data_IF_496251461146
#
_entry.id   IF_496251461146
#
_cell.length_a   1.000
_cell.length_b   1.000
_cell.length_c   1.000
_cell.angle_alpha   90.00
_cell.angle_beta   90.00
_cell.angle_gamma   90.00
#
_symmetry.space_group_name_H-M   'P 1'
#
loop_
_entity.id
_entity.type
_entity.pdbx_description
1 polymer ?
#
# COMPACT_ATOMS: atom_id res chain seq x y z
N UNK A 1 -22.42 -8.30 7.75
CA UNK A 1 -23.19 -7.16 7.53
C UNK A 1 -24.48 -6.78 8.08
N UNK A 2 -24.82 -6.02 8.83
CA UNK A 2 -26.09 -5.79 9.23
C UNK A 2 -26.74 -4.17 8.70
N UNK A 3 -27.62 -3.62 9.15
CA UNK A 3 -28.12 -2.30 8.74
C UNK A 3 -27.95 -1.54 10.02
N UNK A 4 -27.83 -2.34 11.27
CA UNK A 4 -27.15 -1.84 12.35
C UNK A 4 -25.56 -1.74 12.09
N UNK A 5 -24.82 -2.44 11.70
CA UNK A 5 -23.02 -1.81 11.44
C UNK A 5 -23.18 -0.99 10.59
N UNK A 6 -23.81 -0.35 9.72
CA UNK A 6 -23.89 0.73 9.24
C UNK A 6 -24.34 2.38 9.88
N UNK A 7 -25.08 1.83 10.28
CA UNK A 7 -26.25 2.69 11.59
C UNK A 7 -24.97 3.35 12.88
N UNK A 8 -24.55 2.28 13.43
CA UNK A 8 -23.61 2.80 14.05
C UNK A 8 -21.90 3.78 13.62
N UNK A 9 -21.27 3.10 12.64
CA UNK A 9 -20.79 4.05 11.71
C UNK A 9 -21.31 5.29 11.54
N UNK A 10 -22.68 5.57 11.17
CA UNK A 10 -22.91 7.12 10.51
C UNK A 10 -23.65 7.72 11.50
N UNK A 11 -23.75 7.03 12.94
CA UNK A 11 -23.88 7.83 14.17
C UNK A 11 -22.92 9.42 14.86
N UNK A 12 -23.44 10.45 14.39
CA UNK A 12 -22.94 10.87 14.80
C UNK A 12 -22.31 11.36 15.78
N UNK A 13 -20.54 11.59 16.26
CA UNK A 13 -20.61 11.68 17.43
C UNK A 13 -19.97 10.27 18.34
N UNK A 14 -20.11 9.01 17.52
CA UNK A 14 -19.40 7.86 17.18
C UNK A 14 -18.33 8.00 16.37
N UNK A 15 -16.74 7.83 16.85
CA UNK A 15 -16.06 7.90 15.99
C UNK A 15 -15.17 6.24 15.72
N UNK A 16 -14.20 6.27 15.05
CA UNK A 16 -13.63 5.18 15.54
C UNK A 16 -13.31 4.16 16.81
N UNK A 17 -12.68 4.71 17.47
CA UNK A 17 -12.13 4.30 18.91
C UNK A 17 -13.68 3.79 19.34
N UNK A 18 -14.24 5.18 18.83
CA UNK A 18 -15.97 4.91 20.11
C UNK A 18 -16.58 3.22 19.35
N UNK A 19 -16.51 3.37 18.49
CA UNK A 19 -17.68 2.42 17.50
C UNK A 19 -17.05 0.99 18.02
N UNK A 20 -15.01 1.04 18.08
CA UNK A 20 -14.31 -0.48 18.75
C UNK A 20 -14.73 -0.81 19.65
N UNK A 21 -14.74 0.53 20.73
CA UNK A 21 -15.02 0.05 22.39
C UNK A 21 -16.86 -0.09 22.26
N UNK A 22 -17.66 0.35 21.57
CA UNK A 22 -19.00 0.02 21.67
C UNK A 22 -18.88 -2.02 21.32
N UNK A 23 -18.15 -2.03 19.85
CA UNK A 23 -18.19 -3.56 19.52
C UNK A 23 -17.64 -4.59 20.63
N UNK A 24 -16.88 -4.20 21.47
CA UNK A 24 -16.36 -4.83 22.17
C UNK A 24 -16.99 -5.45 23.02
N UNK A 25 -17.61 -3.76 23.79
CA UNK A 25 -18.35 -4.02 25.30
C UNK A 25 -20.07 -4.87 24.74
N UNK A 26 -20.42 -4.85 23.61
CA UNK A 26 -21.64 -5.59 23.31
C UNK A 26 -21.56 -6.55 22.38
N UNK A 27 -20.63 -7.13 21.91
CA UNK A 27 -19.91 -7.83 20.79
C UNK A 27 -20.86 -7.66 19.37
N UNK A 28 -21.65 -6.62 19.28
CA UNK A 28 -22.36 -6.68 17.73
C UNK A 28 -23.33 -5.27 17.60
N UNK A 29 -23.23 -4.67 16.74
CA UNK A 29 -24.04 -3.07 16.13
C UNK A 29 -25.61 -3.79 16.56
N UNK A 30 -25.93 -5.10 16.22
CA UNK A 30 -27.46 -5.00 16.97
C UNK A 30 -27.25 -5.27 18.34
N UNK A 31 -27.08 -5.66 18.99
CA UNK A 31 -26.88 -5.56 20.27
C UNK A 31 -26.84 -3.82 21.06
N UNK A 32 -25.91 -2.83 20.56
CA UNK A 32 -25.94 -1.74 20.94
C UNK A 32 -27.20 -1.02 21.00
N UNK A 33 -27.56 -1.29 19.57
CA UNK A 33 -28.94 -0.51 19.50
C UNK A 33 -30.27 -1.54 19.79
N UNK A 34 -30.22 -2.50 20.87
CA UNK A 34 -30.81 -3.12 21.66
C UNK A 34 -30.89 -2.57 23.03
N UNK A 35 -29.21 -2.15 23.25
CA UNK A 35 -28.86 -1.89 24.96
C UNK A 35 -29.89 -0.56 25.09
N UNK A 36 -30.28 -0.75 27.07
CA UNK A 36 -31.06 0.54 27.77
C UNK A 36 -30.35 1.79 27.75
N UNK A 37 -31.13 2.57 27.93
CA UNK A 37 -30.18 4.33 28.19
C UNK A 37 -28.72 4.20 29.35
N UNK A 38 -29.06 3.10 30.10
CA UNK A 38 -28.13 3.09 31.41
C UNK A 38 -27.46 1.91 31.29
N UNK A 39 -27.37 1.08 30.43
CA UNK A 39 -26.55 0.29 29.64
C UNK A 39 -25.27 1.22 28.77
N UNK A 40 -25.76 1.87 28.01
CA UNK A 40 -25.27 2.52 27.10
C UNK A 40 -24.35 4.14 27.86
N UNK A 41 -24.92 4.59 29.39
CA UNK A 41 -24.10 5.49 29.46
C UNK A 41 -23.62 5.61 30.70
N UNK A 42 -24.30 3.93 31.71
CA UNK A 42 -23.35 4.02 32.76
C UNK A 42 -22.50 2.52 32.52
N UNK A 43 -23.26 1.79 31.87
CA UNK A 43 -22.31 0.47 30.91
C UNK A 43 -20.98 0.96 30.27
N UNK A 44 -21.22 1.53 29.60
CA UNK A 44 -20.32 1.66 28.21
C UNK A 44 -19.46 2.52 28.13
N UNK A 45 -19.76 3.97 29.28
CA UNK A 45 -19.46 5.30 29.81
C UNK A 45 -19.90 5.97 28.22
N UNK A 46 -20.88 6.17 27.91
CA UNK A 46 -21.46 6.95 25.96
C UNK A 46 -21.88 8.32 26.88
N UNK A 47 -21.61 9.42 26.23
CA UNK A 47 -22.31 10.88 26.67
C UNK A 47 -23.70 10.67 26.29
N UNK A 48 -24.42 11.01 27.12
CA UNK A 48 -25.84 10.79 27.26
C UNK A 48 -26.33 11.52 25.73
N UNK A 49 -25.94 12.78 25.14
CA UNK A 49 -26.38 12.91 23.46
C UNK A 49 -26.42 11.90 22.24
N UNK A 50 -25.10 10.92 22.89
CA UNK A 50 -24.62 10.06 21.94
C UNK A 50 -25.75 8.87 22.06
N UNK A 51 -26.23 8.31 23.54
CA UNK A 51 -27.00 7.52 23.37
C UNK A 51 -28.20 7.55 22.97
N UNK A 52 -28.60 9.02 23.86
CA UNK A 52 -29.87 9.18 23.16
C UNK A 52 -30.07 9.27 21.18
N UNK A 53 -29.23 9.92 20.50
CA UNK A 53 -29.22 9.47 19.01
C UNK A 53 -29.54 7.78 18.63
N UNK A 54 -28.60 6.97 19.31
CA UNK A 54 -28.42 5.61 18.97
C UNK A 54 -29.72 4.75 19.49
N UNK A 55 -30.67 5.61 20.77
CA UNK A 55 -31.89 4.74 20.97
C UNK A 55 -33.02 5.63 19.89
N UNK A 56 -32.89 6.70 19.37
CA UNK A 56 -33.65 7.15 18.42
C UNK A 56 -33.44 6.92 16.95
N UNK A 57 -31.92 5.79 17.12
CA UNK A 57 -31.93 5.13 15.86
C UNK A 57 -31.95 6.47 14.44
N UNK A 58 -31.41 7.57 14.83
CA UNK A 58 -31.28 8.60 14.10
C UNK A 58 -30.54 8.36 12.58
N UNK A 59 -29.47 7.15 12.53
CA UNK A 59 -28.62 7.18 11.47
C UNK A 59 -29.17 5.93 10.50
N UNK A 60 -30.62 5.48 11.19
CA UNK A 60 -30.75 4.18 9.85
C UNK A 60 -31.15 4.37 8.72
N UNK A 61 -32.39 5.40 9.29
CA UNK A 61 -32.60 5.81 7.16
C UNK A 61 -31.73 6.09 6.04
N UNK A 62 -30.10 6.87 6.91
CA UNK A 62 -29.24 7.10 6.38
C UNK A 62 -28.44 6.25 5.72
N UNK A 63 -28.09 4.99 6.14
CA UNK A 63 -27.80 3.57 6.08
C UNK A 63 -28.02 2.38 5.21
N UNK A 64 -29.53 2.84 5.28
CA UNK A 64 -30.65 2.15 4.33
C UNK A 64 -29.93 3.02 2.64
N UNK A 65 -30.46 4.37 2.60
CA UNK A 65 -29.69 5.04 1.21
C UNK A 65 -28.04 4.38 1.12
N UNK A 66 -27.66 4.32 2.01
CA UNK A 66 -25.87 4.08 1.78
C UNK A 66 -25.92 2.35 1.40
N UNK A 67 -26.92 1.76 1.69
CA UNK A 67 -26.45 0.03 1.19
C UNK A 67 -27.34 0.37 0.18
N UNK A 68 -28.17 0.57 0.06
CA UNK A 68 -28.73 1.43 -2.08
C UNK A 68 -27.89 1.64 -2.65
N UNK A 69 -26.92 2.90 -2.52
CA UNK A 69 -25.87 3.30 -3.13
C UNK A 69 -25.00 2.49 -3.47
N UNK A 70 -24.30 1.56 -2.30
CA UNK A 70 -23.43 0.88 -2.50
C UNK A 70 -23.88 -0.48 -3.77
N UNK A 71 -25.07 -1.23 -3.27
CA UNK A 71 -25.85 -1.50 -4.19
C UNK A 71 -25.49 -1.87 -5.99
N UNK A 72 -26.02 -0.12 -5.76
CA UNK A 72 -26.24 0.97 -7.05
C UNK A 72 -24.66 0.30 -7.85
N UNK A 73 -24.01 0.99 -7.03
CA UNK A 73 -22.53 1.04 -7.51
C UNK A 73 -21.23 -0.10 -7.41
N UNK A 74 -22.11 -1.63 -7.26
CA UNK A 74 -21.23 -2.51 -7.43
C UNK A 74 -19.99 -2.29 -6.25
N UNK A 75 -20.37 -1.62 -4.86
CA UNK A 75 -19.84 -1.50 -3.87
C UNK A 75 -20.36 -2.58 -2.92
N UNK A 76 -18.74 -3.68 -2.42
CA UNK A 76 -19.34 -4.39 -1.28
C UNK A 76 -19.06 -3.82 -0.05
N UNK A 77 -20.14 -3.90 1.01
CA UNK A 77 -19.90 -3.71 2.18
C UNK A 77 -19.36 -5.07 3.28
N UNK A 78 -18.24 -4.45 4.05
CA UNK A 78 -17.54 -5.71 4.97
C UNK A 78 -17.79 -5.36 6.50
N UNK A 79 -18.26 -5.72 7.83
CA UNK A 79 -18.45 -5.35 8.81
C UNK A 79 -17.05 -6.21 9.11
N UNK A 80 -16.82 -4.74 10.93
CA UNK A 80 -15.92 -5.96 11.48
C UNK A 80 -16.12 -7.01 12.10
N UNK A 81 -17.17 -7.54 12.31
CA UNK A 81 -18.23 -8.96 13.23
C UNK A 81 -17.95 -9.77 11.55
N UNK A 82 -17.68 -9.42 10.46
CA UNK A 82 -18.03 -10.36 9.06
C UNK A 82 -16.87 -11.55 9.41
N UNK A 83 -16.96 -12.74 9.03
CA UNK A 83 -15.83 -13.83 8.80
C UNK A 83 -15.00 -13.00 7.67
N UNK A 84 -15.23 -12.20 6.32
CA UNK A 84 -14.38 -11.81 5.53
C UNK A 84 -13.98 -10.81 5.50
N UNK A 85 -14.13 -9.97 6.99
CA UNK A 85 -12.93 -9.10 7.46
C UNK A 85 -11.66 -9.09 7.65
N UNK A 86 -10.49 -8.29 7.03
CA UNK A 86 -9.24 -8.66 7.05
C UNK A 86 -8.88 -9.05 8.73
N UNK A 87 -8.28 -9.85 9.01
CA UNK A 87 -7.70 -10.58 10.53
C UNK A 87 -6.62 -9.57 10.99
N UNK A 88 -5.91 -9.41 10.06
CA UNK A 88 -4.48 -8.22 10.38
C UNK A 88 -5.48 -6.91 10.94
N UNK A 89 -6.13 -6.22 10.30
CA UNK A 89 -6.81 -5.00 10.58
C UNK A 89 -7.43 -5.19 11.63
N UNK A 90 -8.29 -6.28 12.09
CA UNK A 90 -9.63 -6.52 12.89
C UNK A 90 -8.20 -5.95 14.33
N UNK A 91 -6.93 -6.64 14.03
CA UNK A 91 -5.61 -6.58 15.64
C UNK A 91 -5.79 -5.12 16.21
N UNK A 92 -6.04 -4.43 15.15
CA UNK A 92 -5.39 -3.23 15.61
C UNK A 92 -6.48 -1.96 16.60
N UNK A 93 -6.25 -1.43 17.41
CA UNK A 93 -7.20 -0.54 18.17
C UNK A 93 -8.11 0.24 17.80
N UNK A 94 -8.41 0.58 16.69
CA UNK A 94 -8.89 1.73 15.98
C UNK A 94 -9.27 1.51 14.79
N UNK A 95 -9.34 -0.17 14.41
CA UNK A 95 -9.89 -0.66 13.32
C UNK A 95 -11.03 -0.22 12.59
N UNK A 96 -11.61 0.24 11.14
CA UNK A 96 -12.81 0.81 10.96
C UNK A 96 -14.00 -0.67 11.58
N UNK A 97 -15.20 -0.11 11.71
CA UNK A 97 -16.49 -0.64 11.89
C UNK A 97 -16.70 -1.29 10.48
N UNK A 98 -16.96 -0.66 9.92
CA UNK A 98 -17.23 -0.48 8.40
C UNK A 98 -16.32 -0.78 7.09
N UNK A 99 -16.27 -1.68 6.20
CA UNK A 99 -15.23 -1.04 5.02
C UNK A 99 -16.61 -0.98 3.68
N UNK A 100 -15.78 -0.40 2.80
CA UNK A 100 -16.16 -0.04 1.61
C UNK A 100 -15.22 -0.60 0.67
N UNK A 101 -15.59 -1.49 -0.22
CA UNK A 101 -15.07 -2.01 -1.35
C UNK A 101 -15.58 -2.12 -2.58
N UNK A 102 -14.51 -1.98 -3.68
CA UNK A 102 -14.92 -1.99 -5.25
C UNK A 102 -13.63 -2.85 -5.92
N UNK A 103 -14.21 -4.36 -6.05
CA UNK A 103 -13.28 -5.28 -6.20
C UNK A 103 -13.07 -6.69 -5.90
N UNK A 104 -11.94 -7.05 -6.14
CA UNK A 104 -11.89 -8.38 -5.06
C UNK A 104 -11.19 -8.33 -3.64
N UNK A 105 -12.54 -8.55 -2.42
CA UNK A 105 -12.55 -8.55 -0.95
C UNK A 105 -11.25 -9.31 -0.67
N UNK A 106 -11.15 -10.65 -0.82
CA UNK A 106 -10.43 -11.30 -1.09
C UNK A 106 -8.93 -11.25 -0.54
N UNK A 107 -8.50 -10.34 -1.59
CA UNK A 107 -7.24 -9.51 -1.84
C UNK A 107 -6.67 -9.02 -0.85
N UNK A 108 -8.05 -8.49 0.39
CA UNK A 108 -7.79 -8.00 1.62
C UNK A 108 -7.46 -8.86 2.86
N UNK A 109 -7.24 -10.13 2.52
CA UNK A 109 -7.29 -11.65 3.46
C UNK A 109 -5.91 -12.10 3.38
N UNK A 110 -5.49 -12.15 1.75
CA UNK A 110 -4.09 -12.26 1.43
C UNK A 110 -2.66 -12.29 2.07
N UNK A 111 -1.49 -12.62 1.88
CA UNK A 111 0.15 -12.00 2.12
C UNK A 111 0.16 -10.30 1.39
N UNK A 112 -0.25 -9.79 2.47
CA UNK A 112 -0.52 -8.92 2.15
C UNK A 112 0.77 -7.83 2.57
N UNK A 113 1.13 -6.91 1.94
CA UNK A 113 2.66 -6.21 1.79
C UNK A 113 2.26 -5.05 1.51
N UNK A 114 2.56 -4.21 2.60
CA UNK A 114 2.53 -2.73 2.32
C UNK A 114 3.89 -2.27 1.80
N UNK A 115 3.73 -1.25 0.40
CA UNK A 115 4.93 0.21 0.19
C UNK A 115 4.20 1.41 0.12
N UNK A 116 5.01 1.80 0.81
CA UNK A 116 4.72 3.51 0.89
C UNK A 116 6.30 4.20 0.66
N UNK A 117 5.77 5.24 0.33
CA UNK A 117 7.09 6.49 0.27
C UNK A 117 6.27 7.68 -0.32
N UNK A 118 7.64 8.77 -0.78
CA UNK A 118 7.21 9.97 -1.07
C UNK A 118 6.51 10.17 -2.25
N UNK A 119 5.67 11.27 -2.21
CA UNK A 119 4.97 11.62 -3.44
C UNK A 119 5.65 12.01 -4.59
N UNK A 120 6.94 12.12 -4.56
CA UNK A 120 7.98 12.78 -5.27
C UNK A 120 9.00 11.56 -5.88
N UNK A 121 8.58 10.43 -6.02
CA UNK A 121 9.34 9.21 -6.39
C UNK A 121 10.66 9.66 -7.34
N UNK A 122 11.67 9.48 -7.12
CA UNK A 122 13.04 9.13 -7.96
C UNK A 122 13.10 8.19 -8.79
N UNK A 123 13.44 8.07 -9.93
CA UNK A 123 14.25 6.86 -10.40
C UNK A 123 14.34 5.65 -9.99
N UNK A 124 15.19 6.14 -9.08
CA UNK A 124 15.94 4.81 -7.99
C UNK A 124 14.56 4.16 -7.18
N UNK A 125 13.43 4.95 -6.49
CA UNK A 125 12.36 4.57 -5.85
C UNK A 125 11.91 3.86 -6.52
N UNK A 126 11.41 4.13 -7.88
CA UNK A 126 10.43 3.70 -8.59
C UNK A 126 11.32 1.95 -9.02
N UNK A 127 12.40 2.41 -9.56
CA UNK A 127 13.34 1.19 -9.84
C UNK A 127 13.23 -0.08 -8.58
N UNK A 128 13.41 0.14 -7.37
CA UNK A 128 13.31 -0.32 -6.20
C UNK A 128 11.69 -0.75 -5.90
N UNK A 129 10.77 -0.50 -6.50
CA UNK A 129 9.47 -0.70 -6.54
C UNK A 129 9.37 -1.75 -7.41
N UNK A 130 9.88 -1.53 -8.65
CA UNK A 130 9.68 -2.61 -9.69
C UNK A 130 10.47 -3.81 -9.29
N UNK A 131 11.60 -3.62 -8.60
CA UNK A 131 12.71 -4.93 -8.41
C UNK A 131 11.77 -5.92 -7.43
N UNK A 132 11.72 -5.25 -6.23
CA UNK A 132 11.05 -5.88 -4.70
C UNK A 132 9.67 -6.34 -5.28
N UNK A 133 9.02 -5.87 -5.70
CA UNK A 133 7.89 -6.14 -5.82
C UNK A 133 7.72 -7.61 -7.21
N UNK A 134 8.46 -7.16 -8.21
CA UNK A 134 8.98 -8.50 -9.49
C UNK A 134 9.55 -9.55 -8.68
N UNK A 135 10.12 -9.70 -7.40
CA UNK A 135 11.23 -10.75 -7.22
C UNK A 135 10.45 -11.19 -5.81
N UNK A 136 9.52 -10.26 -5.31
CA UNK A 136 8.76 -10.95 -4.42
C UNK A 136 7.40 -11.85 -5.06
N UNK A 137 6.87 -11.37 -5.77
CA UNK A 137 5.64 -12.14 -6.64
C UNK A 137 6.53 -13.38 -7.47
N UNK A 138 7.25 -13.51 -7.97
CA UNK A 138 8.16 -14.46 -7.83
C UNK A 138 8.31 -15.64 -6.71
N UNK A 139 8.27 -15.56 -5.68
CA UNK A 139 8.68 -16.11 -4.56
C UNK A 139 7.43 -16.59 -3.65
N UNK A 140 6.49 -15.63 -3.52
CA UNK A 140 5.71 -15.20 -1.90
C UNK A 140 4.36 -15.64 -3.24
N UNK A 141 3.46 -17.04 -3.04
CA UNK A 141 2.28 -17.40 -3.48
C UNK A 141 1.34 -16.79 -2.16
N UNK A 142 0.40 -16.27 -3.45
CA UNK A 142 -0.93 -15.40 -2.75
C UNK A 142 -0.09 -14.14 -2.16
N UNK A 143 0.84 -13.32 -2.83
CA UNK A 143 1.46 -12.17 -2.59
C UNK A 143 0.40 -10.46 -2.99
N UNK A 144 -0.08 -9.68 -1.77
CA UNK A 144 -0.74 -9.16 -2.78
C UNK A 144 -0.08 -7.58 -1.88
N UNK A 145 0.21 -6.76 -2.65
CA UNK A 145 0.50 -5.08 -2.54
C UNK A 145 -0.46 -4.25 -1.64
N UNK A 146 -0.41 -3.65 -0.77
CA UNK A 146 -1.11 -2.63 -0.32
C UNK A 146 -0.41 -1.53 0.01
N UNK A 147 -1.27 -0.16 -0.81
CA UNK A 147 -0.73 1.18 -1.03
C UNK A 147 -2.20 2.54 -0.81
N UNK A 148 -1.56 3.18 -1.06
CA UNK A 148 -3.13 4.59 -1.00
C UNK A 148 -3.19 5.05 -2.30
N UNK A 149 -3.01 4.87 -3.34
CA UNK A 149 -2.76 5.17 -4.39
C UNK A 149 -2.55 6.93 -5.09
N UNK A 150 -1.69 7.25 -3.80
CA UNK A 150 -1.22 8.38 -4.16
C UNK A 150 0.21 8.83 -5.33
N UNK A 151 0.65 10.14 -6.00
CA UNK A 151 1.72 9.94 -6.73
C UNK A 151 2.87 10.04 -5.78
N UNK A 152 3.89 8.99 -6.62
CA UNK A 152 4.89 8.65 -6.36
C UNK A 152 5.16 6.83 -6.10
N UNK A 153 5.81 6.56 -4.87
CA UNK A 153 6.07 5.62 -4.71
C UNK A 153 4.44 4.04 -4.57
N UNK A 154 3.55 4.95 -4.40
CA UNK A 154 2.03 4.59 -3.86
C UNK A 154 1.34 3.99 -5.97
N UNK A 155 1.65 4.89 -6.40
CA UNK A 155 1.85 4.34 -7.40
C UNK A 155 2.30 3.52 -8.55
N UNK A 156 3.78 3.25 -7.74
CA UNK A 156 5.11 3.03 -8.74
C UNK A 156 4.71 1.48 -8.16
N UNK A 157 4.03 1.05 -6.76
CA UNK A 157 3.75 0.06 -5.59
C UNK A 157 2.66 -0.60 -6.84
N UNK A 158 1.94 0.09 -6.85
CA UNK A 158 0.43 -0.44 -7.93
C UNK A 158 0.62 -0.85 -9.03
N UNK A 159 1.78 -0.22 -9.82
CA UNK A 159 2.12 -0.64 -11.04
C UNK A 159 3.07 -1.78 -11.22
N UNK A 160 3.85 -1.70 -10.12
CA UNK A 160 5.00 -2.62 -10.54
C UNK A 160 3.49 -4.31 -9.94
N UNK A 161 3.26 -4.26 -9.39
CA UNK A 161 2.15 -5.24 -8.64
C UNK A 161 1.12 -6.03 -9.85
N UNK A 162 0.80 -4.75 -10.42
CA UNK A 162 -0.02 -5.23 -12.01
C UNK A 162 0.51 -5.46 -12.68
N UNK A 163 2.01 -5.08 -13.14
CA UNK A 163 3.13 -5.60 -14.13
C UNK A 163 3.37 -7.01 -13.88
N UNK A 164 3.57 -7.17 -12.36
CA UNK A 164 4.08 -8.96 -11.80
C UNK A 164 3.05 -9.34 -11.97
N UNK A 165 1.93 -9.77 -12.38
CA UNK A 165 0.20 -9.80 -12.64
C UNK A 165 -0.42 -10.37 -11.08
N UNK A 166 0.22 -9.83 -10.04
CA UNK A 166 -0.51 -9.86 -8.71
C UNK A 166 -1.47 -9.07 -8.31
N UNK A 167 -1.93 -9.70 -7.36
CA UNK A 167 -3.58 -8.68 -6.30
C UNK A 167 -2.66 -7.20 -5.93
N UNK A 168 -3.60 -6.53 -6.18
CA UNK A 168 -3.39 -4.57 -5.46
C UNK A 168 -4.63 -4.61 -4.16
N UNK A 169 -4.18 -3.61 -3.11
CA UNK A 169 -5.28 -3.00 -2.92
C UNK A 169 -4.60 -1.72 -2.94
N UNK A 170 -5.65 -0.76 -3.09
CA UNK A 170 -5.49 0.72 -2.78
C UNK A 170 -6.61 1.20 -1.59
N UNK A 171 -5.80 1.56 -0.83
CA UNK A 171 -7.18 2.43 0.46
C UNK A 171 -7.45 3.66 0.07
N UNK A 172 -8.22 4.32 0.15
CA UNK A 172 -8.31 5.86 -0.18
C UNK A 172 -9.08 6.31 0.80
N UNK A 173 -8.44 8.12 0.28
CA UNK A 173 -8.90 8.62 1.13
C UNK A 173 -10.29 9.41 1.09
N UNK A 174 -11.02 8.87 0.51
CA UNK A 174 -12.76 9.39 0.01
C UNK A 174 -13.11 8.46 -0.16
N UNK A 175 -14.86 8.68 -0.09
CA UNK A 175 -15.73 7.89 -0.60
C UNK A 175 -15.54 7.05 -1.92
N UNK A 176 -16.40 5.77 -2.73
CA UNK A 176 -16.50 4.72 -3.27
C UNK A 176 -17.34 5.88 -4.16
N UNK A 177 -17.75 5.64 -5.56
CA UNK A 177 -16.66 4.99 -6.30
C UNK A 177 -15.78 6.23 -6.59
N UNK A 178 -15.86 7.29 -6.43
CA UNK A 178 -14.52 8.20 -6.77
C UNK A 178 -13.12 7.70 -6.82
N UNK A 179 -12.37 8.16 -7.51
CA UNK A 179 -10.93 7.73 -7.29
C UNK A 179 -10.21 9.37 -7.42
N UNK A 180 -9.39 9.25 -6.00
CA UNK A 180 -8.64 10.69 -6.00
C UNK A 180 -6.57 10.21 -5.86
N UNK A 181 -6.27 10.62 -6.16
CA UNK A 181 -6.16 11.81 -7.82
C UNK A 181 -6.61 11.45 -9.08
N UNK A 182 -7.49 12.07 -9.73
CA UNK A 182 -8.55 11.50 -10.57
C UNK A 182 -7.45 11.08 -11.99
N UNK A 183 -6.02 11.56 -11.94
CA UNK A 183 -4.68 10.70 -12.51
C UNK A 183 -4.47 9.36 -12.55
N UNK A 184 -5.11 8.74 -11.38
CA UNK A 184 -4.91 7.72 -11.11
C UNK A 184 -6.39 6.37 -11.61
N UNK A 185 -7.14 6.90 -12.23
CA UNK A 185 -8.27 6.61 -12.45
C UNK A 185 -7.96 5.49 -13.00
N UNK A 186 -7.32 5.45 -13.99
CA UNK A 186 -6.84 4.29 -14.96
C UNK A 186 -6.56 3.01 -14.52
N UNK A 187 -5.74 3.34 -13.64
CA UNK A 187 -4.21 2.54 -12.44
C UNK A 187 -5.64 1.31 -11.47
N UNK A 188 -6.69 2.59 -10.66
CA UNK A 188 -7.70 2.28 -9.94
C UNK A 188 -8.59 1.07 -10.82
N UNK A 189 -8.77 1.26 -12.01
CA UNK A 189 -9.80 0.32 -12.73
C UNK A 189 -8.60 -1.15 -13.15
N UNK A 190 -7.84 -0.78 -13.32
CA UNK A 190 -6.80 -1.64 -13.71
C UNK A 190 -6.82 -2.92 -12.97
N UNK A 191 -6.37 -2.20 -11.50
CA UNK A 191 -6.30 -2.60 -10.49
C UNK A 191 -7.87 -3.55 -9.84
N UNK A 192 -8.68 -3.14 -10.29
CA UNK A 192 -10.11 -4.03 -9.86
C UNK A 192 -10.28 -5.09 -11.10
N UNK A 193 -9.38 -4.48 -12.28
CA UNK A 193 -10.08 -5.97 -13.50
C UNK A 193 -8.88 -6.63 -13.57
N UNK A 194 -7.70 -6.90 -12.47
CA UNK A 194 -7.04 -7.67 -12.24
C UNK A 194 -7.14 -8.44 -10.54
N UNK A 195 -8.28 -8.47 -10.30
CA UNK A 195 -8.30 -9.10 -8.87
C UNK A 195 -7.54 -8.28 -7.52
N UNK A 196 -7.44 -7.31 -7.81
CA UNK A 196 -7.72 -5.77 -6.64
C UNK A 196 -8.21 -5.63 -6.00
N UNK A 197 -8.19 -4.65 -5.26
CA UNK A 197 -9.36 -3.65 -4.76
C UNK A 197 -9.42 -2.70 -4.44
N UNK A 198 -10.38 -1.70 -4.22
CA UNK A 198 -10.54 -0.36 -3.54
C UNK A 198 -11.30 -0.67 -2.70
N UNK A 199 -10.89 0.20 -1.86
CA UNK A 199 -11.04 -0.01 -0.02
C UNK A 199 -11.19 1.36 0.75
N UNK A 200 -12.06 1.54 1.35
CA UNK A 200 -12.23 2.87 2.33
C UNK A 200 -13.27 2.83 3.11
N UNK A 201 -12.84 3.04 4.34
CA UNK A 201 -13.90 3.53 5.64
C UNK A 201 -14.87 4.46 5.31
N UNK A 202 -14.61 5.29 4.37
CA UNK A 202 -15.76 6.51 4.36
C UNK A 202 -17.11 6.17 3.38
N UNK A 203 -18.23 6.06 4.34
CA UNK A 203 -19.67 5.96 3.43
C UNK A 203 -19.39 7.29 2.46
N UNK A 204 -20.78 7.14 1.51
CA UNK A 204 -20.75 8.30 0.59
C UNK A 204 -20.85 9.21 0.91
N UNK A 205 -22.00 9.95 1.81
CA UNK A 205 -22.59 10.89 2.26
C UNK A 205 -21.65 11.74 2.98
N UNK A 206 -20.26 10.90 3.36
CA UNK A 206 -18.92 11.81 3.94
C UNK A 206 -18.33 12.93 3.03
N UNK A 207 -18.54 14.06 3.73
CA UNK A 207 -18.24 15.12 2.89
C UNK A 207 -16.10 15.33 2.92
N UNK A 208 -15.75 15.69 1.81
CA UNK A 208 -14.33 15.64 1.63
C UNK A 208 -13.08 16.55 2.17
N UNK A 209 -12.60 15.46 2.99
CA UNK A 209 -11.17 16.42 4.32
C UNK A 209 -10.16 16.19 4.05
N UNK A 210 -8.90 17.05 3.98
CA UNK A 210 -7.70 16.74 4.12
C UNK A 210 -7.60 15.65 5.15
N UNK A 211 -7.77 15.60 6.09
CA UNK A 211 -7.33 14.93 7.44
C UNK A 211 -7.26 13.77 7.08
N UNK A 212 -8.43 12.90 6.08
CA UNK A 212 -8.64 11.68 5.74
C UNK A 212 -7.31 11.13 5.05
N UNK A 213 -6.37 12.11 4.65
CA UNK A 213 -5.25 11.54 4.27
C UNK A 213 -4.00 10.71 5.16
N UNK A 214 -4.32 11.36 6.52
CA UNK A 214 -3.79 11.11 7.45
C UNK A 214 -4.75 9.67 8.25
N UNK A 215 -5.43 9.67 7.76
CA UNK A 215 -6.58 9.05 9.04
C UNK A 215 -6.09 7.56 8.32
N UNK A 216 -6.24 7.70 7.01
CA UNK A 216 -6.34 6.51 6.09
C UNK A 216 -5.22 5.40 6.15
N UNK A 217 -4.17 6.29 6.68
CA UNK A 217 -2.94 5.49 6.58
C UNK A 217 -2.55 4.37 7.21
N UNK A 218 -3.27 4.52 8.63
CA UNK A 218 -3.51 3.58 9.45
C UNK A 218 -3.96 2.62 9.17
N UNK A 219 -4.67 2.44 8.00
CA UNK A 219 -5.61 0.85 7.44
C UNK A 219 -4.75 0.84 6.48
N UNK A 220 -3.60 1.25 5.70
CA UNK A 220 -2.95 0.79 5.37
C UNK A 220 -1.51 -0.07 5.80
N UNK A 221 -1.28 0.37 6.53
CA UNK A 221 -0.39 -0.21 7.58
C UNK A 221 -1.02 -1.38 7.90
N UNK A 222 -1.92 -1.28 8.85
CA UNK A 222 -2.80 -2.40 9.46
C UNK A 222 -3.07 -3.43 8.28
N UNK A 223 -3.09 -3.56 7.37
CA UNK A 223 -3.85 -4.84 6.28
C UNK A 223 -2.90 -5.56 6.17
N UNK A 224 -1.41 -4.99 6.52
CA UNK A 224 -0.43 -6.24 6.13
C UNK A 224 0.44 -6.24 7.09
N UNK A 225 1.00 -7.78 7.24
CA UNK A 225 2.08 -8.18 7.84
C UNK A 225 3.56 -6.87 8.22
N UNK A 226 4.08 -6.86 7.38
CA UNK A 226 4.88 -5.60 6.93
C UNK A 226 4.53 -4.53 6.24
N UNK A 227 5.31 -3.32 6.53
CA UNK A 227 5.65 -2.13 5.87
C UNK A 227 6.64 -1.43 5.25
N UNK A 228 7.07 -1.82 3.95
CA UNK A 228 8.20 -0.99 3.18
C UNK A 228 7.63 0.63 3.23
N UNK A 229 9.22 1.16 3.63
CA UNK A 229 9.13 2.85 3.25
C UNK A 229 10.52 2.37 2.14
N UNK A 230 9.99 3.02 0.86
CA UNK A 230 10.87 3.20 -0.13
C UNK A 230 11.67 4.17 -0.74
N UNK A 231 11.02 5.12 -0.07
CA UNK A 231 11.57 7.03 0.16
C UNK A 231 10.89 7.42 0.61
N UNK A 232 11.72 8.83 1.83
CA UNK A 232 10.98 9.35 2.59
C UNK A 232 11.65 10.55 2.17
N UNK A 233 11.73 12.08 2.44
CA UNK A 233 12.11 13.20 3.25
C UNK A 233 11.81 12.69 4.52
N UNK A 234 12.70 13.43 5.41
CA UNK A 234 12.43 13.16 6.88
C UNK A 234 11.41 14.20 7.41
N UNK A 235 10.15 14.87 6.66
CA UNK A 235 9.20 14.86 6.97
C UNK A 235 7.76 14.34 5.67
N UNK A 236 8.58 13.49 6.07
CA UNK A 236 7.83 12.94 4.41
C UNK A 236 6.28 12.42 5.42
N UNK A 237 5.11 12.08 4.66
CA UNK A 237 3.79 11.72 5.27
C UNK A 237 3.59 10.24 5.13
N UNK A 238 4.81 9.59 4.41
CA UNK A 238 5.13 7.81 4.75
C UNK A 238 5.43 7.34 6.02
N UNK A 239 6.09 8.74 6.52
CA UNK A 239 6.17 8.13 7.82
C UNK A 239 5.65 8.40 8.86
N UNK A 240 4.31 8.80 8.57
CA UNK A 240 3.23 8.70 9.53
C UNK A 240 2.39 7.27 9.16
N UNK A 241 2.52 6.26 8.13
CA UNK A 241 2.23 5.31 7.96
C UNK A 241 3.00 4.51 8.38
N UNK A 242 4.59 4.80 8.68
CA UNK A 242 5.92 3.84 8.93
C UNK A 242 5.26 3.62 10.54
N UNK A 243 4.89 4.85 11.39
CA UNK A 243 4.50 4.88 13.07
C UNK A 243 3.49 4.34 12.85
N UNK A 244 2.44 4.06 12.25
CA UNK A 244 1.11 3.42 12.40
C UNK A 244 1.43 1.91 12.35
N UNK A 245 2.29 1.11 11.47
CA UNK A 245 3.13 0.24 11.29
C UNK A 245 3.64 -0.27 12.59
N UNK A 246 4.56 0.53 12.83
CA UNK A 246 5.56 0.20 14.53
C UNK A 246 4.21 0.46 15.73
N UNK A 247 3.47 1.23 15.54
CA UNK A 247 2.22 1.29 16.55
C UNK A 247 1.27 -0.11 16.37
N UNK A 248 1.31 -1.05 15.39
CA UNK A 248 0.40 -2.13 15.48
C UNK A 248 1.08 -3.18 15.76
N UNK A 249 2.71 -3.70 15.40
CA UNK A 249 3.71 -4.26 15.66
C UNK A 249 3.86 -5.01 14.36
N UNK A 250 3.79 -4.62 13.00
CA UNK A 250 4.31 -4.72 11.93
C UNK A 250 5.41 -4.54 11.48
N UNK A 251 6.15 -5.88 11.45
CA UNK A 251 7.31 -5.39 10.64
C UNK A 251 7.72 -4.72 9.98
N UNK A 252 8.65 -2.93 10.16
CA UNK A 252 8.67 -1.83 9.65
C UNK A 252 10.30 -2.18 8.78
N UNK A 253 10.01 -2.39 7.82
CA UNK A 253 11.29 -2.10 6.67
C UNK A 253 11.42 -0.75 5.97
N UNK A 254 13.05 -0.45 5.38
CA UNK A 254 13.11 0.81 4.95
C UNK A 254 13.97 0.49 3.72
N UNK A 255 14.14 1.07 2.79
CA UNK A 255 14.90 1.47 1.42
C UNK A 255 16.05 1.66 2.11
N UNK A 256 17.46 1.87 1.88
CA UNK A 256 18.68 2.42 2.31
C UNK A 256 18.97 3.81 0.90
N UNK A 257 18.97 4.74 1.08
CA UNK A 257 19.52 5.77 -0.07
C UNK A 257 21.34 6.29 0.34
N UNK A 258 21.25 7.18 -1.15
CA UNK A 258 22.49 7.93 -0.60
C UNK A 258 22.56 9.00 0.86
N UNK A 259 23.34 8.89 1.70
CA UNK A 259 23.28 9.61 2.90
C UNK A 259 23.19 11.46 2.37
N UNK A 260 23.52 11.82 1.49
CA UNK A 260 23.19 12.95 0.87
C UNK A 260 22.04 13.14 0.04
N UNK A 261 21.09 11.80 -0.12
CA UNK A 261 20.05 12.25 -1.35
C UNK A 261 19.03 12.74 0.33
N UNK A 262 17.77 13.65 -0.16
CA UNK A 262 16.86 14.33 0.19
C UNK A 262 15.98 13.77 0.39
N UNK A 263 15.68 13.01 -0.81
CA UNK A 263 14.63 12.06 -0.61
C UNK A 263 14.85 10.23 0.13
N UNK A 264 15.64 9.92 0.87
CA UNK A 264 16.60 9.05 1.56
C UNK A 264 16.60 9.23 2.63
N UNK A 265 16.77 10.32 3.28
CA UNK A 265 16.74 11.14 4.58
C UNK A 265 16.23 10.23 5.75
N UNK A 266 14.47 10.17 5.41
CA UNK A 266 13.50 9.78 6.18
C UNK A 266 13.90 8.08 6.51
N UNK A 267 14.13 7.32 5.34
CA UNK A 267 14.35 5.87 5.39
C UNK A 267 15.62 5.84 6.11
N UNK A 268 16.84 6.34 5.86
CA UNK A 268 18.13 6.62 6.29
C UNK A 268 18.22 6.57 7.55
N UNK A 269 17.12 7.46 7.89
CA UNK A 269 16.98 7.81 9.83
C UNK A 269 15.89 6.31 10.58
N UNK A 270 15.19 6.16 9.80
CA UNK A 270 14.30 4.78 10.42
C UNK A 270 15.07 3.81 10.72
N UNK A 271 16.44 3.65 9.38
CA UNK A 271 17.06 2.49 10.02
C UNK A 271 18.47 2.83 11.16
N UNK A 272 18.45 4.18 11.00
CA UNK A 272 19.74 4.43 11.71
C UNK A 272 19.36 4.35 13.14
N UNK A 273 18.59 4.75 13.12
CA UNK A 273 17.36 4.56 14.58
C UNK A 273 16.51 3.55 15.27
N UNK A 274 17.15 2.27 14.23
CA UNK A 274 16.61 0.62 14.23
C UNK A 274 15.11 0.81 14.58
N UNK A 275 14.73 1.54 13.90
CA UNK A 275 12.72 1.73 13.86
C UNK A 275 12.50 0.47 12.23
N UNK A 276 13.72 0.91 11.31
CA UNK A 276 13.11 -0.17 10.16
C UNK A 276 14.07 -1.22 10.31
N UNK A 277 14.09 -1.79 9.58
CA UNK A 277 15.26 -3.45 9.30
C UNK A 277 15.42 -2.64 7.76
N UNK A 278 16.90 -2.74 7.86
CA UNK A 278 17.29 -2.52 6.28
C UNK A 278 16.56 -3.34 5.33
N UNK A 279 16.15 -3.18 3.97
CA UNK A 279 16.23 -4.24 2.75
C UNK A 279 16.30 -3.60 1.54
N UNK A 280 17.15 -4.61 0.64
CA UNK A 280 17.72 -4.47 -0.67
C UNK A 280 17.13 -5.06 -1.61
N UNK A 281 16.98 -6.54 -1.20
CA UNK A 281 16.28 -7.25 -1.75
C UNK A 281 15.49 -7.90 -1.27
N UNK A 282 14.25 -8.87 -2.23
CA UNK A 282 13.21 -10.00 -1.91
C UNK A 282 13.61 -10.85 -0.45
N UNK A 283 15.20 -10.95 -0.32
CA UNK A 283 15.45 -11.98 0.19
C UNK A 283 15.43 -11.58 1.81
N UNK A 284 15.68 -10.35 2.05
CA UNK A 284 15.49 -9.53 3.04
C UNK A 284 14.06 -9.47 3.71
N UNK A 285 13.29 -9.10 2.56
CA UNK A 285 11.42 -9.11 3.38
C UNK A 285 11.04 -10.58 3.79
N UNK A 286 11.20 -11.45 3.09
CA UNK A 286 10.86 -12.93 3.08
C UNK A 286 11.43 -13.23 4.55
N UNK A 287 13.15 -12.91 4.71
CA UNK A 287 13.70 -13.11 6.46
C UNK A 287 12.86 -12.47 7.22
N UNK A 288 12.65 -11.45 6.88
CA UNK A 288 12.17 -10.31 8.15
C UNK A 288 10.80 -10.48 8.06
N UNK A 289 9.65 -10.88 7.35
CA UNK A 289 8.29 -11.25 7.51
C UNK A 289 8.35 -13.13 8.06
N UNK A 290 9.31 -14.01 8.22
CA UNK A 290 9.25 -14.83 8.44
C UNK A 290 8.85 -15.82 7.21
N UNK A 291 8.87 -15.32 5.82
CA UNK A 291 8.04 -15.77 5.15
C UNK A 291 8.63 -17.07 4.27
N UNK A 292 9.40 -17.64 4.53
CA UNK A 292 10.20 -18.77 4.56
C UNK A 292 8.91 -19.70 4.28
N UNK A 293 9.12 -19.94 3.06
CA UNK A 293 7.96 -21.73 2.72
C UNK A 293 8.32 -22.61 2.76
N UNK A 294 9.30 -23.00 4.06
CA UNK A 294 10.02 -24.35 3.88
C UNK A 294 10.56 -25.09 2.87
N UNK A 295 11.70 -24.41 2.00
CA UNK A 295 12.58 -24.45 0.90
C UNK A 295 12.44 -26.03 0.99
N UNK A 296 11.80 -26.59 0.14
CA UNK A 296 12.29 -28.46 -0.53
C UNK A 296 13.48 -27.63 -1.28
N UNK A 297 14.84 -27.50 -1.13
CA UNK A 297 15.76 -27.36 -2.47
C UNK A 297 15.80 -27.14 -3.65
N UNK A 298 14.39 -28.37 -4.08
CA UNK A 298 14.16 -28.73 -5.63
C UNK A 298 13.13 -27.82 -6.03
N UNK A 299 12.71 -26.94 -5.46
CA UNK A 299 11.79 -25.52 -5.53
C UNK A 299 12.41 -24.58 -5.75
N UNK A 300 13.73 -23.86 -5.28
CA UNK A 300 14.42 -22.81 -5.72
C UNK A 300 14.48 -22.89 -7.64
N UNK A 301 13.63 -22.03 -7.84
CA UNK A 301 13.98 -21.80 -9.61
C UNK A 301 14.80 -21.07 -9.24
N UNK A 302 16.27 -21.83 -10.23
CA UNK A 302 17.26 -20.63 -10.78
C UNK A 302 17.20 -19.33 -11.17
N UNK A 303 17.52 -18.18 -10.43
CA UNK A 303 17.83 -16.96 -10.42
C UNK A 303 17.57 -16.79 -11.75
N UNK A 304 16.83 -16.11 -12.31
CA UNK A 304 16.79 -15.82 -13.95
C UNK A 304 18.22 -15.23 -14.17
N UNK A 305 18.81 -16.41 -14.68
CA UNK A 305 20.46 -16.17 -15.40
C UNK A 305 20.38 -14.78 -15.84
N UNK A 306 21.34 -13.89 -14.80
CA UNK A 306 22.23 -12.64 -15.35
C UNK A 306 21.80 -12.79 -17.11
N UNK A 307 21.62 -11.78 -17.59
CA UNK A 307 21.06 -12.24 -18.92
C UNK A 307 22.97 -12.03 -19.25
N UNK A 308 23.23 -12.87 -20.49
CA UNK A 308 24.50 -13.39 -21.02
C UNK A 308 24.48 -11.82 -21.80
N UNK A 309 25.38 -11.11 -21.33
CA UNK A 309 25.97 -10.07 -22.35
C UNK A 309 26.78 -10.17 -22.85
N UNK A 310 26.89 -9.80 -24.23
CA UNK A 310 27.92 -9.93 -24.78
C UNK A 310 29.24 -9.09 -24.21
N UNK A 311 30.62 -9.39 -24.65
CA UNK A 311 31.35 -9.00 -24.41
C UNK A 311 31.12 -7.76 -24.30
N UNK A 312 31.01 -6.58 -25.39
CA UNK A 312 30.94 -5.09 -25.45
C UNK A 312 29.71 -4.49 -24.67
N UNK A 313 28.29 -5.38 -24.85
CA UNK A 313 26.98 -4.83 -23.84
C UNK A 313 28.16 -5.17 -22.18
N UNK A 314 28.96 -5.72 -21.73
CA UNK A 314 29.61 -6.06 -20.38
C UNK A 314 30.56 -4.79 -20.57
N UNK A 315 31.03 -4.70 -21.52
CA UNK A 315 32.01 -3.60 -21.47
C UNK A 315 31.53 -1.94 -21.67
N UNK A 316 30.23 -1.39 -21.98
CA UNK A 316 29.34 -0.41 -21.98
C UNK A 316 28.58 -0.51 -20.85
N UNK A 317 28.37 -1.44 -19.79
CA UNK A 317 27.95 -1.24 -18.95
C UNK A 317 28.72 -1.34 -17.40
N UNK A 318 30.19 -1.69 -17.71
CA UNK A 318 31.46 -1.04 -16.99
C UNK A 318 31.31 0.54 -16.97
N UNK A 319 31.15 1.49 -17.97
CA UNK A 319 31.37 2.96 -18.41
C UNK A 319 30.54 3.39 -17.36
N UNK A 320 29.56 2.74 -16.30
CA UNK A 320 28.23 3.53 -15.51
C UNK A 320 29.30 3.42 -14.39
N UNK A 321 29.87 4.01 -14.04
CA UNK A 321 30.54 4.54 -12.09
C UNK A 321 29.89 4.37 -11.05
N UNK A 322 28.66 4.89 -11.22
CA UNK A 322 27.60 5.54 -10.27
C UNK A 322 26.20 4.97 -11.06
N UNK A 323 25.07 4.85 -10.01
CA UNK A 323 24.07 4.63 -10.06
C UNK A 323 23.23 5.94 -10.59
N UNK A 324 23.84 6.84 -10.86
CA UNK A 324 23.05 8.45 -11.40
C UNK A 324 22.94 8.09 -12.78
N UNK A 325 22.05 8.29 -13.60
CA UNK A 325 21.74 8.65 -15.05
C UNK A 325 22.91 9.21 -15.50
N UNK A 326 23.51 8.41 -16.50
CA UNK A 326 24.45 9.40 -17.47
C UNK A 326 23.93 9.56 -18.94
N UNK A 327 24.32 10.56 -19.55
CA UNK A 327 23.78 11.36 -21.00
C UNK A 327 24.90 10.08 -22.26
N UNK A 328 24.14 9.85 -23.36
CA UNK A 328 24.80 8.76 -24.11
C UNK A 328 25.86 9.83 -24.54
N UNK A 329 25.98 11.39 -24.48
CA UNK A 329 27.18 11.56 -25.04
C UNK A 329 28.17 11.37 -23.84
N UNK A 330 28.14 11.46 -22.88
CA UNK A 330 29.26 11.31 -21.50
C UNK A 330 29.60 9.57 -21.62
N UNK A 331 28.03 9.11 -22.15
CA UNK A 331 29.06 7.27 -22.70
C UNK A 331 29.50 7.35 -23.68
N UNK A 332 29.33 7.85 -24.70
CA UNK A 332 30.45 8.10 -25.75
C UNK A 332 31.61 7.97 -25.66
N UNK A 333 32.11 9.57 -24.64
CA UNK A 333 33.00 9.72 -24.24
C UNK A 333 33.90 8.51 -23.56
N UNK A 334 33.06 8.30 -22.12
CA UNK A 334 33.86 7.23 -21.64
C UNK A 334 34.06 5.77 -22.19
N UNK A 335 33.13 5.25 -23.54
CA UNK A 335 33.54 4.27 -23.60
C UNK A 335 34.35 4.07 -25.51
N UNK A 336 34.35 5.25 -26.29
CA UNK A 336 34.90 5.71 -26.92
C UNK A 336 34.25 5.10 -28.45
N UNK A 337 33.05 4.83 -28.23
CA UNK A 337 32.01 4.09 -29.25
C UNK A 337 31.33 5.49 -29.63
N UNK A 338 31.09 5.02 -31.23
CA UNK A 338 30.81 6.00 -31.73
C UNK A 338 28.79 6.07 -31.87
N UNK A 339 27.91 7.00 -31.99
CA UNK A 339 26.98 7.29 -31.20
C UNK A 339 25.93 5.80 -31.86
N UNK A 340 26.26 6.06 -33.14
CA UNK A 340 25.14 4.58 -33.71
C UNK A 340 25.55 2.83 -33.12
N UNK A 341 26.91 2.65 -33.03
CA UNK A 341 27.39 1.77 -32.24
C UNK A 341 26.99 1.83 -30.47
N UNK A 342 26.78 3.11 -30.19
CA UNK A 342 26.77 2.97 -28.26
C UNK A 342 25.30 2.62 -28.55
N UNK A 343 24.47 3.68 -29.29
CA UNK A 343 22.21 3.26 -29.33
C UNK A 343 22.56 1.56 -29.56
N UNK A 344 23.05 0.76 -30.08
CA UNK A 344 22.71 -0.85 -30.83
C UNK A 344 22.81 -1.37 -29.27
N UNK A 345 23.88 -1.10 -28.89
CA UNK A 345 24.21 -2.13 -27.19
C UNK A 345 23.58 -1.15 -26.49
N UNK A 346 23.13 -0.38 -26.00
CA UNK A 346 22.02 0.80 -24.90
C UNK A 346 20.96 -0.22 -25.22
N UNK A 347 20.46 0.11 -26.58
CA UNK A 347 19.15 -0.93 -26.81
C UNK A 347 18.95 -2.88 -26.17
N UNK A 348 20.31 -2.95 -26.22
CA UNK A 348 20.65 -4.57 -26.65
C UNK A 348 20.86 -4.40 -25.00
N UNK A 349 21.07 -3.52 -24.35
CA UNK A 349 21.44 -3.74 -22.66
C UNK A 349 19.86 -3.31 -22.32
N UNK A 350 19.12 -2.77 -22.63
CA UNK A 350 17.16 -2.26 -22.25
C UNK A 350 16.43 -3.08 -22.46
N UNK A 351 16.77 -4.23 -23.72
CA UNK A 351 15.90 -5.58 -23.76
C UNK A 351 16.61 -6.22 -22.58
N UNK A 352 17.63 -6.14 -22.50
CA UNK A 352 18.18 -7.37 -21.11
C UNK A 352 18.13 -6.37 -19.95
N UNK A 353 17.04 -5.60 -19.45
CA UNK A 353 17.02 -5.44 -18.32
C UNK A 353 18.13 -4.69 -17.41
N UNK A 354 19.02 -4.55 -18.39
CA UNK A 354 20.54 -4.31 -17.74
C UNK A 354 20.62 -2.78 -17.51
N UNK A 355 20.13 -2.00 -18.41
CA UNK A 355 19.80 -0.21 -18.50
C UNK A 355 18.51 0.45 -18.62
N UNK A 356 17.86 1.35 -18.16
CA UNK A 356 16.74 2.02 -18.53
C UNK A 356 17.31 3.27 -19.30
N UNK A 357 16.35 4.12 -20.02
CA UNK A 357 16.06 4.93 -20.99
C UNK A 357 15.51 5.77 -20.21
N UNK A 358 15.76 7.43 -20.29
CA UNK A 358 15.45 8.08 -18.78
C UNK A 358 14.85 9.20 -20.03
N UNK A 359 13.98 10.44 -19.71
CA UNK A 359 13.84 11.54 -20.34
C UNK A 359 14.82 12.16 -20.48
N UNK A 360 15.18 13.07 -21.57
CA UNK A 360 16.57 13.87 -21.97
C UNK A 360 17.68 12.80 -22.79
N UNK A 361 17.64 11.69 -23.05
CA UNK A 361 18.77 10.64 -23.84
C UNK A 361 20.15 10.31 -22.53
N UNK A 362 19.36 10.13 -21.39
CA UNK A 362 19.93 9.46 -20.42
C UNK A 362 19.71 8.13 -20.08
N UNK A 363 20.46 7.28 -19.35
CA UNK A 363 20.48 6.03 -19.38
C UNK A 363 21.08 6.10 -17.61
N UNK A 364 20.22 4.94 -17.40
CA UNK A 364 20.50 4.45 -15.45
C UNK A 364 21.00 3.03 -15.95
N UNK A 365 21.72 2.36 -15.22
CA UNK A 365 21.97 1.15 -14.69
C UNK A 365 21.36 0.48 -13.67
N UNK A 366 20.70 -1.05 -14.11
CA UNK A 366 19.73 -1.22 -13.45
C UNK A 366 20.24 -2.77 -12.54
N UNK A 367 21.75 -3.18 -12.86
CA UNK A 367 22.07 -4.41 -12.74
C UNK A 367 23.67 -4.19 -12.16
#
# INVERSE_FOLDING_TARGET
MTLEDIALQMTPGIGVKGAVHLLEHFGSAARIFAASADELTEGAGLRPDIARQLLQRKAFAAAEREIAYCRRHGIAIVASTDAGYPPLLRETPDYPAVLYIKGNAEALTARCLTLVGTRRATPYGQAMCDRLVGELAERVPGLCIVSGLAFGIDIAAHRAALTAGIPTVAVLANALPEVTPAQHAAIARDIVEHGGALVTELHSQTRQNGSFYVARNRIIAALSAGCIVVESPDSGGSLLTAHCADSYDRTLMAVPGRATDPMSSGTNHLIRNRKAQLVMTADDVIRELMWDLGTDPATLRPKPATPELTRDEAGLLACFRTDDPISAEELCELSGLGFGELSALLLGLEMAGAVRQLPGNRYMKLI
#
